data_IF_418451248574
#
_entry.id   IF_418451248574
#
_cell.length_a   1.000
_cell.length_b   1.000
_cell.length_c   1.000
_cell.angle_alpha   90.00
_cell.angle_beta   90.00
_cell.angle_gamma   90.00
#
_symmetry.space_group_name_H-M   'P 1'
#
loop_
_entity.id
_entity.type
_entity.pdbx_description
1 polymer ?
#
# COMPACT_ATOMS: atom_id res chain seq x y z
N UNK A 1 -45.23 -13.67 -7.28
CA UNK A 1 -43.65 -13.55 -6.56
C UNK A 1 -42.90 -13.52 -8.30
N UNK A 2 -42.52 -12.53 -8.40
CA UNK A 2 -41.24 -12.11 -9.53
C UNK A 2 -40.07 -12.27 -8.46
N UNK A 3 -38.90 -12.86 -8.87
CA UNK A 3 -38.00 -13.14 -8.73
C UNK A 3 -37.37 -12.38 -9.44
N UNK A 4 -36.23 -10.57 -8.72
CA UNK A 4 -35.62 -9.79 -9.59
C UNK A 4 -34.32 -10.66 -9.73
N UNK A 5 -33.76 -11.71 -11.14
CA UNK A 5 -32.25 -11.70 -11.20
C UNK A 5 -31.51 -10.27 -11.50
N UNK A 6 -30.75 -9.76 -10.98
CA UNK A 6 -29.88 -8.50 -11.01
C UNK A 6 -29.44 -8.44 -12.48
N UNK A 7 -28.96 -7.19 -12.90
CA UNK A 7 -28.42 -6.83 -14.14
C UNK A 7 -27.08 -6.77 -14.38
N UNK A 8 -26.26 -7.47 -13.88
CA UNK A 8 -24.76 -7.33 -14.58
C UNK A 8 -24.25 -8.43 -15.50
N UNK A 9 -23.49 -8.03 -16.37
CA UNK A 9 -22.86 -8.34 -17.41
C UNK A 9 -23.94 -8.48 -18.68
N UNK A 10 -24.65 -7.51 -18.97
CA UNK A 10 -24.94 -6.78 -20.32
C UNK A 10 -23.52 -7.00 -21.67
N UNK A 11 -23.40 -7.90 -22.73
CA UNK A 11 -22.48 -8.23 -23.15
C UNK A 11 -22.12 -6.53 -23.42
N UNK A 12 -20.51 -6.32 -23.71
CA UNK A 12 -19.61 -5.38 -24.26
C UNK A 12 -19.13 -5.95 -25.44
N UNK A 13 -19.52 -6.94 -25.91
CA UNK A 13 -18.24 -6.80 -27.52
C UNK A 13 -18.83 -5.81 -28.04
N UNK A 14 -17.85 -4.32 -28.18
CA UNK A 14 -17.99 -3.33 -28.68
C UNK A 14 -17.11 -3.06 -29.26
N UNK A 15 -16.27 -3.61 -30.73
CA UNK A 15 -14.69 -3.86 -31.15
C UNK A 15 -13.54 -4.42 -30.15
N UNK A 16 -12.71 -4.99 -30.34
CA UNK A 16 -11.73 -5.62 -29.79
C UNK A 16 -10.65 -4.75 -29.81
N UNK A 17 -10.68 -3.15 -30.18
CA UNK A 17 -9.94 -2.17 -30.72
C UNK A 17 -9.82 -0.95 -30.05
N UNK A 18 -10.70 -1.11 -28.31
CA UNK A 18 -11.47 0.07 -27.75
C UNK A 18 -11.57 -0.38 -26.54
N UNK A 19 -11.56 -0.38 -25.25
CA UNK A 19 -11.72 0.11 -24.08
C UNK A 19 -12.62 0.94 -23.56
N UNK A 20 -13.64 1.41 -23.04
CA UNK A 20 -14.08 2.28 -22.08
C UNK A 20 -13.77 2.29 -20.55
N UNK A 21 -12.87 3.49 -20.72
CA UNK A 21 -12.03 3.45 -19.49
C UNK A 21 -12.75 4.79 -18.55
N UNK A 22 -12.94 4.75 -17.07
CA UNK A 22 -13.37 5.93 -16.72
C UNK A 22 -12.92 6.11 -15.61
N UNK A 23 -12.13 7.58 -15.50
CA UNK A 23 -11.52 8.41 -14.35
C UNK A 23 -12.62 8.55 -13.21
N UNK A 24 -12.11 8.58 -11.95
CA UNK A 24 -12.77 8.92 -10.22
C UNK A 24 -11.70 9.84 -10.23
N UNK A 25 -12.42 11.05 -9.97
CA UNK A 25 -11.58 11.70 -9.40
C UNK A 25 -12.40 12.80 -8.24
N UNK A 26 -12.88 11.84 -7.39
CA UNK A 26 -13.13 12.09 -5.79
C UNK A 26 -14.46 12.97 -5.95
N UNK A 27 -14.84 13.49 -7.15
CA UNK A 27 -16.00 14.11 -7.41
C UNK A 27 -17.57 13.11 -8.04
N UNK A 28 -18.50 13.43 -7.73
CA UNK A 28 -19.52 12.49 -8.52
C UNK A 28 -19.82 12.19 -10.18
N UNK A 29 -19.16 13.41 -10.95
CA UNK A 29 -18.62 12.93 -12.07
C UNK A 29 -17.61 12.80 -12.88
N UNK A 30 -17.93 11.15 -12.73
CA UNK A 30 -16.74 10.06 -13.57
C UNK A 30 -16.72 10.32 -14.81
N UNK A 31 -15.56 10.58 -15.14
CA UNK A 31 -15.98 10.97 -16.77
C UNK A 31 -15.44 9.83 -17.26
N UNK A 32 -15.80 9.35 -18.43
CA UNK A 32 -15.95 7.89 -19.18
C UNK A 32 -15.40 8.50 -20.67
N UNK A 33 -14.46 7.75 -21.48
CA UNK A 33 -14.10 8.17 -22.55
C UNK A 33 -13.59 6.66 -23.04
N UNK A 34 -13.67 6.51 -24.20
CA UNK A 34 -13.45 5.59 -25.31
C UNK A 34 -11.79 5.45 -25.69
N UNK A 35 -10.98 4.73 -25.07
CA UNK A 35 -9.45 4.59 -25.36
C UNK A 35 -8.94 3.32 -25.99
N UNK A 36 -8.27 3.75 -27.40
CA UNK A 36 -8.26 2.57 -28.15
C UNK A 36 -7.24 1.77 -27.40
N UNK A 37 -6.94 0.44 -27.48
CA UNK A 37 -6.44 -0.48 -26.74
C UNK A 37 -4.92 -0.28 -27.13
N UNK A 38 -4.87 0.29 -28.40
CA UNK A 38 -3.24 0.70 -28.83
C UNK A 38 -2.65 1.68 -27.78
N UNK A 39 -3.43 2.55 -27.08
CA UNK A 39 -3.23 3.54 -26.10
C UNK A 39 -2.97 3.00 -24.87
N UNK A 40 -3.33 2.01 -24.60
CA UNK A 40 -3.31 1.16 -23.27
C UNK A 40 -2.50 -0.47 -23.36
N UNK A 41 -1.73 -0.25 -24.48
CA UNK A 41 -0.76 -1.39 -24.71
C UNK A 41 -0.09 -1.50 -24.17
N UNK A 42 0.49 -2.63 -23.40
CA UNK A 42 1.23 -2.87 -22.15
C UNK A 42 2.89 -3.44 -22.80
N UNK A 43 2.88 -3.36 -24.16
CA UNK A 43 4.01 -3.88 -24.88
C UNK A 43 4.87 -2.61 -24.55
N UNK A 44 4.25 -1.19 -24.92
CA UNK A 44 4.61 -0.39 -25.38
C UNK A 44 5.05 0.79 -23.76
N UNK A 45 4.25 0.59 -22.76
CA UNK A 45 4.64 0.68 -21.39
C UNK A 45 5.86 0.01 -20.76
N UNK A 46 6.40 -1.30 -21.39
CA UNK A 46 7.57 -2.23 -21.06
C UNK A 46 8.41 -1.24 -21.97
N UNK A 47 8.27 -0.64 -23.28
CA UNK A 47 9.27 -0.11 -24.27
C UNK A 47 9.58 0.77 -23.39
N UNK A 48 8.76 1.72 -22.60
CA UNK A 48 9.03 3.15 -21.94
C UNK A 48 9.53 2.97 -20.40
N UNK A 49 9.66 1.70 -19.71
CA UNK A 49 10.31 1.42 -18.41
C UNK A 49 11.32 0.77 -18.53
N UNK A 50 11.83 0.05 -19.82
CA UNK A 50 12.67 -0.88 -19.73
C UNK A 50 13.49 -0.29 -21.05
N UNK A 51 12.68 0.41 -21.91
CA UNK A 51 13.83 0.84 -23.02
C UNK A 51 13.78 -0.06 -24.05
N UNK A 52 15.45 -0.04 -25.15
CA UNK A 52 15.79 -1.22 -25.89
C UNK A 52 15.84 -2.23 -25.61
N UNK A 53 16.26 -2.76 -24.39
CA UNK A 53 15.82 -4.09 -23.41
C UNK A 53 14.75 -4.24 -23.42
N UNK A 54 13.85 -4.24 -23.38
CA UNK A 54 11.89 -4.75 -23.60
C UNK A 54 12.03 -6.20 -23.62
N UNK A 55 12.33 -6.46 -24.87
CA UNK A 55 12.98 -8.10 -25.28
C UNK A 55 13.73 -8.92 -24.54
N UNK A 56 14.09 -8.55 -23.68
CA UNK A 56 15.31 -9.53 -22.68
C UNK A 56 14.67 -9.41 -21.21
N UNK A 57 13.86 -10.55 -21.83
CA UNK A 57 12.81 -11.26 -20.55
C UNK A 57 14.29 -11.30 -18.92
N UNK A 58 15.57 -11.84 -19.06
CA UNK A 58 16.69 -11.93 -17.76
C UNK A 58 16.05 -10.22 -17.00
N UNK A 59 16.43 -8.83 -17.96
CA UNK A 59 16.66 -7.72 -17.83
C UNK A 59 14.87 -7.13 -17.01
N UNK A 60 14.10 -7.32 -17.82
CA UNK A 60 12.61 -7.42 -17.50
C UNK A 60 12.37 -7.88 -15.85
N UNK A 61 13.08 -8.67 -15.60
CA UNK A 61 13.01 -9.93 -14.30
C UNK A 61 13.54 -9.25 -13.34
N UNK A 62 15.13 -8.37 -13.82
CA UNK A 62 15.93 -8.38 -12.58
C UNK A 62 15.16 -6.71 -12.32
N UNK A 63 14.97 -6.29 -13.42
CA UNK A 63 14.29 -4.91 -13.25
C UNK A 63 13.39 -4.99 -12.15
N UNK A 64 12.22 -5.74 -12.56
CA UNK A 64 10.52 -6.17 -11.27
C UNK A 64 11.32 -5.97 -10.02
N UNK A 65 12.07 -7.14 -9.72
CA UNK A 65 12.91 -7.01 -8.32
C UNK A 65 13.44 -5.91 -7.65
N UNK A 66 14.35 -5.53 -8.40
CA UNK A 66 15.11 -4.53 -8.28
C UNK A 66 13.95 -3.13 -7.81
N UNK A 67 13.10 -3.14 -8.25
CA UNK A 67 11.61 -1.65 -8.13
C UNK A 67 10.87 -2.58 -7.07
N UNK A 68 10.65 -3.91 -6.89
CA UNK A 68 10.11 -4.52 -5.78
C UNK A 68 10.66 -4.41 -4.25
N UNK A 69 11.91 -4.41 -4.04
CA UNK A 69 12.79 -4.00 -2.58
C UNK A 69 13.22 -2.62 -2.73
N UNK A 70 12.75 -1.52 -3.97
CA UNK A 70 13.35 -0.03 -3.70
C UNK A 70 11.83 0.28 -3.40
N UNK A 71 10.49 0.09 -3.63
CA UNK A 71 9.51 0.40 -3.00
C UNK A 71 9.26 -0.25 -2.09
N UNK A 72 9.42 -1.74 -1.38
CA UNK A 72 9.49 -2.13 0.08
C UNK A 72 10.36 -1.17 0.80
N UNK A 73 11.08 -0.94 0.53
CA UNK A 73 12.03 -0.10 1.74
C UNK A 73 11.17 1.25 1.53
N UNK A 74 10.60 2.02 0.32
CA UNK A 74 9.97 3.07 1.09
C UNK A 74 8.84 3.08 1.75
N UNK A 75 7.79 2.00 1.35
CA UNK A 75 6.61 1.30 1.89
C UNK A 75 7.35 1.26 3.57
N UNK A 76 8.44 0.65 3.86
CA UNK A 76 8.80 0.11 5.43
C UNK A 76 9.14 1.51 5.86
N UNK A 77 9.83 2.67 5.55
CA UNK A 77 10.06 3.77 5.81
C UNK A 77 8.77 4.17 6.34
N UNK A 78 7.78 4.42 5.27
CA UNK A 78 6.82 5.34 5.82
C UNK A 78 6.11 4.67 6.70
N UNK A 79 6.04 3.24 6.96
CA UNK A 79 5.47 2.45 8.15
C UNK A 79 6.15 2.79 9.50
N UNK A 80 7.46 2.81 9.33
CA UNK A 80 7.73 3.56 10.55
C UNK A 80 7.81 4.72 10.88
N UNK A 81 7.49 6.09 9.84
CA UNK A 81 7.38 7.09 10.23
C UNK A 81 5.93 7.23 11.35
N UNK A 82 5.11 6.69 10.65
CA UNK A 82 3.44 6.09 11.34
C UNK A 82 4.16 6.00 12.75
N UNK A 83 4.54 4.71 13.26
CA UNK A 83 5.56 3.89 14.05
C UNK A 83 5.67 5.00 15.27
N UNK A 84 6.86 5.47 14.44
CA UNK A 84 7.91 6.38 15.39
C UNK A 84 7.16 7.81 15.84
N UNK A 85 6.99 8.38 15.20
CA UNK A 85 6.00 9.95 14.99
C UNK A 85 4.78 9.49 15.85
N UNK A 86 3.83 8.32 15.76
CA UNK A 86 2.34 8.65 16.50
C UNK A 86 2.38 7.36 17.39
N UNK A 87 2.59 6.52 17.18
CA UNK A 87 2.74 5.18 18.27
C UNK A 87 3.41 5.29 19.15
N UNK A 88 5.01 5.53 19.30
CA UNK A 88 5.60 5.70 19.83
C UNK A 88 5.70 7.47 21.19
N UNK A 89 5.10 8.43 20.24
CA UNK A 89 4.78 9.61 20.80
C UNK A 89 3.74 8.94 21.90
N UNK A 90 3.00 8.46 21.73
CA UNK A 90 1.49 8.12 22.29
C UNK A 90 1.95 7.37 23.16
N UNK A 91 2.72 6.37 23.60
CA UNK A 91 3.48 6.02 24.35
C UNK A 91 4.47 6.30 25.65
N UNK A 92 5.00 7.03 24.96
CA UNK A 92 5.95 7.93 26.17
C UNK A 92 5.42 8.37 27.17
N UNK A 93 5.41 8.54 28.45
CA UNK A 93 5.04 8.53 29.36
C UNK A 93 4.87 10.08 29.83
N UNK A 94 6.31 10.59 29.11
CA UNK A 94 6.15 12.76 29.11
C UNK A 94 5.27 13.19 28.40
N UNK A 95 4.81 12.98 27.12
CA UNK A 95 4.32 13.48 26.74
C UNK A 95 2.53 13.66 27.37
N UNK A 96 1.84 14.84 26.92
CA UNK A 96 0.82 15.15 27.08
C UNK A 96 -0.26 14.75 25.96
N UNK A 97 -0.79 13.33 26.22
CA UNK A 97 -1.51 12.42 25.11
C UNK A 97 -3.09 12.68 25.89
N UNK A 98 -4.25 13.10 25.31
CA UNK A 98 -5.23 13.08 25.66
C UNK A 98 -5.80 12.00 25.78
N UNK A 99 -6.71 11.62 27.16
CA UNK A 99 -7.12 10.35 27.60
C UNK A 99 -7.40 9.40 26.77
N UNK A 100 -8.54 10.26 25.74
CA UNK A 100 -9.20 8.99 24.99
C UNK A 100 -8.40 8.66 23.71
N UNK A 101 -7.10 9.42 23.39
CA UNK A 101 -6.41 8.82 22.37
C UNK A 101 -5.60 7.73 22.85
N UNK A 102 -5.00 8.12 24.16
CA UNK A 102 -4.24 6.63 25.20
C UNK A 102 -5.09 5.84 24.89
N UNK A 103 -6.28 5.42 25.84
CA UNK A 103 -7.34 3.96 25.98
C UNK A 103 -7.84 3.93 24.98
N UNK A 104 -7.90 4.28 23.36
CA UNK A 104 -8.28 4.22 22.14
C UNK A 104 -7.37 3.89 21.67
N UNK A 105 -5.94 3.79 21.91
CA UNK A 105 -4.84 3.85 21.05
C UNK A 105 -4.49 2.37 20.01
N UNK A 106 -5.31 1.04 20.77
CA UNK A 106 -5.58 -0.02 19.79
C UNK A 106 -6.34 0.00 18.99
N UNK A 107 -8.23 0.55 19.42
CA UNK A 107 -8.65 0.64 18.31
C UNK A 107 -8.35 1.66 17.02
N UNK A 108 -7.38 2.74 17.20
CA UNK A 108 -7.22 3.58 16.29
C UNK A 108 -5.92 2.65 15.39
N UNK A 109 -5.08 2.49 16.05
CA UNK A 109 -3.88 1.98 15.14
C UNK A 109 -3.83 0.02 15.29
N UNK A 110 -4.54 -0.47 15.34
CA UNK A 110 -5.07 -1.85 15.32
C UNK A 110 -3.50 -2.39 15.42
N UNK A 111 -3.13 -3.03 14.43
CA UNK A 111 -1.91 -4.52 14.43
C UNK A 111 -0.84 -3.55 13.38
N UNK A 112 -1.15 -2.49 13.68
CA UNK A 112 -0.16 -1.93 12.91
C UNK A 112 1.55 -1.70 13.18
N UNK A 113 1.70 -1.65 13.66
CA UNK A 113 2.83 -2.15 14.27
C UNK A 113 3.60 -3.74 14.04
N UNK A 114 2.51 -4.73 14.05
CA UNK A 114 2.99 -5.97 14.14
C UNK A 114 3.43 -5.80 11.97
N UNK A 115 2.87 -5.29 11.56
CA UNK A 115 2.48 -4.72 10.24
C UNK A 115 3.71 -4.38 9.89
N UNK A 116 4.64 -3.19 10.09
CA UNK A 116 5.66 -2.24 10.48
C UNK A 116 6.66 -3.23 10.20
N UNK A 117 6.56 -4.15 11.79
CA UNK A 117 7.65 -4.61 12.23
C UNK A 117 7.70 -5.93 11.06
N UNK A 118 7.05 -7.09 10.50
CA UNK A 118 7.43 -8.11 9.50
C UNK A 118 7.82 -6.80 8.02
N UNK A 119 7.14 -6.22 7.42
CA UNK A 119 8.48 -5.22 6.03
C UNK A 119 9.11 -5.17 6.37
N UNK A 120 9.92 -4.81 7.62
CA UNK A 120 11.04 -3.52 7.76
C UNK A 120 12.27 -4.82 8.19
N UNK A 121 11.36 -6.26 9.04
CA UNK A 121 12.33 -7.12 9.77
C UNK A 121 12.52 -8.69 8.50
N UNK A 122 11.28 -9.05 8.17
CA UNK A 122 10.92 -10.32 7.12
C UNK A 122 10.69 -10.09 6.09
N UNK A 123 9.98 -9.57 5.73
CA UNK A 123 9.86 -9.30 4.28
C UNK A 123 11.07 -9.31 3.20
N UNK A 124 11.00 -7.46 3.45
CA UNK A 124 12.49 -6.91 2.88
C UNK A 124 13.53 -7.67 2.88
N UNK A 125 14.19 -8.28 4.16
CA UNK A 125 15.10 -9.31 3.97
C UNK A 125 14.77 -10.36 3.18
N UNK A 126 13.90 -11.16 3.61
CA UNK A 126 13.93 -12.13 2.50
C UNK A 126 13.19 -12.29 0.80
N UNK A 127 13.54 -10.94 0.57
CA UNK A 127 13.35 -10.80 -1.13
C UNK A 127 14.71 -10.38 -1.24
N UNK A 128 15.05 -9.58 -0.69
CA UNK A 128 17.03 -8.82 -0.98
C UNK A 128 18.00 -10.40 -1.16
N UNK A 129 17.60 -11.33 0.19
CA UNK A 129 18.54 -12.76 -0.09
C UNK A 129 18.11 -13.23 -1.35
N UNK A 130 16.90 -13.34 -1.94
CA UNK A 130 16.41 -13.57 -3.26
C UNK A 130 16.53 -12.45 -4.32
N UNK A 131 16.92 -11.55 -4.26
CA UNK A 131 16.89 -10.53 -5.54
C UNK A 131 17.68 -11.13 -6.96
N UNK A 132 18.99 -11.79 -6.48
CA UNK A 132 19.61 -12.30 -7.41
C UNK A 132 18.83 -14.22 -8.09
N UNK A 133 17.41 -14.38 -7.70
CA UNK A 133 17.13 -15.48 -8.34
C UNK A 133 15.96 -15.20 -7.54
N UNK A 134 14.98 -14.81 -8.88
CA UNK A 134 13.55 -14.68 -8.69
C UNK A 134 12.92 -15.13 -9.49
N UNK A 135 13.42 -17.01 -9.01
CA UNK A 135 12.09 -18.21 -8.78
C UNK A 135 12.17 -18.25 -7.80
N UNK A 136 13.46 -17.76 -6.57
CA UNK A 136 13.52 -17.98 -5.15
C UNK A 136 12.23 -17.09 -4.48
N UNK A 137 12.33 -15.76 -5.09
CA UNK A 137 10.95 -14.62 -4.40
C UNK A 137 9.59 -15.36 -4.40
N UNK A 138 9.46 -16.07 -5.42
CA UNK A 138 7.92 -16.50 -5.21
C UNK A 138 8.04 -18.11 -3.87
N UNK A 139 8.62 -18.48 -3.47
CA UNK A 139 8.52 -19.70 -2.67
C UNK A 139 9.05 -18.71 -1.10
N UNK A 140 9.35 -17.75 -1.16
CA UNK A 140 9.72 -16.82 -0.49
C UNK A 140 8.41 -16.21 0.35
N UNK A 141 7.39 -15.40 -0.39
CA UNK A 141 6.23 -15.41 -0.44
C UNK A 141 4.76 -16.55 -0.21
N UNK A 142 5.65 -17.34 -0.50
CA UNK A 142 4.59 -19.06 0.01
C UNK A 142 4.90 -19.16 1.06
N UNK A 143 5.70 -19.03 1.87
CA UNK A 143 6.46 -19.21 3.14
C UNK A 143 6.15 -18.28 4.19
N UNK A 144 6.14 -17.36 3.52
CA UNK A 144 4.91 -15.95 4.64
C UNK A 144 3.92 -15.69 4.29
N UNK A 145 3.03 -17.05 3.70
CA UNK A 145 1.76 -16.76 3.67
C UNK A 145 0.80 -16.41 5.00
N UNK A 146 1.05 -17.35 5.95
CA UNK A 146 0.10 -16.65 7.15
C UNK A 146 0.91 -15.09 7.90
N UNK A 147 1.79 -14.85 7.58
CA UNK A 147 2.28 -13.32 7.99
C UNK A 147 1.90 -12.46 7.65
N UNK A 148 1.05 -12.78 6.23
CA UNK A 148 0.20 -11.68 5.29
C UNK A 148 -0.90 -11.78 6.31
N UNK A 149 -1.67 -12.74 6.96
CA UNK A 149 -2.69 -12.54 7.64
C UNK A 149 -2.83 -11.59 8.49
N UNK A 150 -2.04 -10.78 8.95
CA UNK A 150 -1.61 -9.63 9.56
C UNK A 150 -2.44 -8.65 8.89
N UNK A 151 -1.99 -8.47 7.70
CA UNK A 151 -3.00 -7.51 6.67
C UNK A 151 -4.43 -7.55 6.42
N UNK A 152 -5.01 -8.86 6.75
CA UNK A 152 -6.33 -8.95 6.74
C UNK A 152 -7.16 -8.65 7.86
N UNK A 153 -6.08 -8.99 9.12
CA UNK A 153 -6.94 -8.56 10.02
C UNK A 153 -6.90 -6.96 10.43
N UNK A 154 -6.00 -6.17 9.66
CA UNK A 154 -5.83 -4.71 9.61
C UNK A 154 -6.77 -4.31 8.80
N UNK A 155 -7.36 -4.91 7.71
CA UNK A 155 -7.78 -4.62 6.67
C UNK A 155 -9.54 -4.48 7.42
N UNK A 156 -9.41 -6.03 7.95
CA UNK A 156 -11.08 -5.96 8.56
C UNK A 156 -11.11 -4.49 9.51
N UNK A 157 -10.43 -4.02 10.91
CA UNK A 157 -10.62 -3.38 11.81
C UNK A 157 -10.38 -2.05 11.03
N UNK A 158 -9.72 -1.52 10.40
CA UNK A 158 -9.70 -0.48 9.49
C UNK A 158 -11.45 0.41 9.69
N UNK A 159 -12.33 0.74 9.30
CA UNK A 159 -13.51 0.44 8.64
C UNK A 159 -13.76 1.47 10.34
N UNK A 160 -13.71 0.60 11.23
CA UNK A 160 -14.08 0.55 12.57
C UNK A 160 -13.02 1.94 13.26
N UNK A 161 -11.97 1.81 12.46
CA UNK A 161 -10.87 2.83 13.41
C UNK A 161 -10.79 4.16 12.82
N UNK A 162 -11.51 4.24 11.44
CA UNK A 162 -11.82 5.46 10.30
C UNK A 162 -13.33 5.87 11.13
N UNK A 163 -14.32 5.11 11.18
CA UNK A 163 -15.70 5.62 11.68
C UNK A 163 -14.95 6.24 13.34
N UNK A 164 -14.25 5.96 13.92
CA UNK A 164 -13.84 5.96 15.88
C UNK A 164 -13.03 7.77 15.49
N UNK A 165 -12.40 7.88 14.42
CA UNK A 165 -11.55 9.28 13.98
C UNK A 165 -12.61 10.40 13.80
N UNK A 166 -13.36 9.89 12.75
CA UNK A 166 -14.41 10.69 12.06
C UNK A 166 -15.32 11.52 13.30
N UNK A 167 -15.72 10.54 13.63
CA UNK A 167 -16.59 11.00 15.05
C UNK A 167 -16.49 11.43 16.19
N UNK A 168 -15.20 11.71 16.45
CA UNK A 168 -14.50 12.10 17.52
C UNK A 168 -13.32 13.63 17.15
N UNK A 169 -14.22 14.63 16.77
CA UNK A 169 -13.23 16.46 16.79
C UNK A 169 -11.93 16.23 17.14
N UNK A 170 -12.13 16.07 18.53
CA UNK A 170 -10.82 16.17 19.16
C UNK A 170 -9.66 15.19 19.04
N UNK A 171 -9.87 14.32 18.45
CA UNK A 171 -9.29 13.19 18.07
C UNK A 171 -8.42 13.29 17.14
N UNK A 172 -9.34 13.85 15.91
CA UNK A 172 -8.83 14.27 14.74
C UNK A 172 -7.69 15.52 14.77
N UNK A 173 -8.37 16.49 15.65
CA UNK A 173 -7.23 17.89 15.65
C UNK A 173 -6.48 17.90 16.34
N UNK A 174 -5.94 16.48 17.73
CA UNK A 174 -4.42 16.04 17.98
C UNK A 174 -4.05 15.41 16.91
N UNK A 175 -4.50 14.65 16.04
CA UNK A 175 -3.50 14.37 14.74
C UNK A 175 -3.19 14.82 13.51
N UNK A 176 -4.10 15.60 13.64
CA UNK A 176 -3.74 16.74 12.46
C UNK A 176 -2.77 18.20 12.90
N UNK A 177 -2.38 18.81 14.33
CA UNK A 177 -1.80 19.66 15.11
C UNK A 177 -0.71 18.64 15.32
N UNK A 178 -0.22 17.74 15.71
CA UNK A 178 0.76 17.19 16.27
C UNK A 178 1.64 17.14 14.63
N UNK A 179 2.18 18.31 14.89
CA UNK A 179 3.69 18.31 13.75
C UNK A 179 4.80 17.32 14.71
N UNK A 180 5.22 16.89 13.33
CA UNK A 180 6.23 15.87 13.44
C UNK A 180 7.75 16.51 12.90
N UNK A 181 8.73 17.38 13.24
CA UNK A 181 9.52 17.38 12.40
C UNK A 181 10.36 16.12 11.18
N UNK A 182 9.92 16.53 10.05
CA UNK A 182 10.17 16.08 9.22
C UNK A 182 12.56 15.50 9.18
N UNK A 183 12.89 15.89 10.11
CA UNK A 183 14.75 16.52 9.92
C UNK A 183 15.23 14.98 10.76
N UNK A 184 15.00 14.09 10.10
CA UNK A 184 15.71 12.64 10.43
C UNK A 184 16.02 11.87 10.07
N UNK A 185 15.72 12.02 8.23
CA UNK A 185 16.18 11.12 6.79
C UNK A 185 17.77 11.28 6.54
N UNK A 186 18.48 11.71 7.30
CA UNK A 186 19.83 12.10 6.93
C UNK A 186 20.79 11.26 7.69
N UNK A 187 21.08 10.78 8.77
CA UNK A 187 21.99 10.03 9.61
C UNK A 187 21.86 8.40 10.16
N UNK A 188 22.01 7.45 9.11
CA UNK A 188 22.48 6.36 9.03
C UNK A 188 22.94 5.43 7.47
N UNK A 189 24.13 6.16 7.33
CA UNK A 189 24.39 5.58 5.80
C UNK A 189 26.12 6.14 5.86
N UNK A 190 26.59 5.94 6.94
CA UNK A 190 28.15 5.50 6.67
C UNK A 190 28.58 5.38 8.06
N UNK A 191 28.97 3.88 8.06
CA UNK A 191 29.95 3.02 8.68
C UNK A 191 30.00 1.85 7.94
#
# INVERSE_FOLDING_TARGET
MQAKTSPLIENICINVTTWKVRIFDGDDNAKAGWIPVSVLDIMHTDQAVFGEKANDAAYRREAVVRELIETEEEFGRDLQQVVENYIKYIDNPDNKIPRMIRDHKDDIFNNFKQIADFHNTVLIEGVKYNANNPKMIGKTFLRLERDFDKHVRYCRDVPAAQEFLAANDAVRDFFMNTKFDDHQQGKNGMR
#
